data_IF_364307469561
#
_entry.id   IF_364307469561
#
_cell.length_a   1.000
_cell.length_b   1.000
_cell.length_c   1.000
_cell.angle_alpha   90.00
_cell.angle_beta   90.00
_cell.angle_gamma   90.00
#
_symmetry.space_group_name_H-M   'P 1'
#
loop_
_entity.id
_entity.type
_entity.pdbx_description
1 polymer ?
#
# COMPACT_ATOMS: atom_id res chain seq x y z
N UNK A 1 8.09 11.86 16.75
CA UNK A 1 6.36 11.98 17.83
C UNK A 1 6.42 12.93 18.02
N UNK A 2 5.40 13.77 18.29
CA UNK A 2 5.19 14.80 18.67
C UNK A 2 4.45 15.40 19.30
N UNK A 3 3.34 14.40 19.52
CA UNK A 3 2.53 13.51 20.54
C UNK A 3 2.40 12.47 21.00
N UNK A 4 2.03 11.76 22.79
CA UNK A 4 2.32 10.63 22.54
C UNK A 4 0.96 9.90 21.88
N UNK A 5 1.50 8.78 21.95
CA UNK A 5 0.04 7.67 21.97
C UNK A 5 -0.78 7.55 22.66
N UNK A 6 -2.05 8.09 22.69
CA UNK A 6 -3.49 7.03 23.21
C UNK A 6 -3.70 6.30 22.73
N UNK A 7 -4.11 5.13 23.68
CA UNK A 7 -4.60 3.90 23.30
C UNK A 7 -6.26 2.93 24.08
N UNK A 8 -7.28 2.36 23.41
CA UNK A 8 -7.70 2.09 24.20
C UNK A 8 -7.67 0.43 24.40
N UNK A 9 -8.02 -0.29 25.95
CA UNK A 9 -7.85 -1.68 25.98
C UNK A 9 -9.35 -1.64 25.01
N UNK A 10 -8.47 -3.17 24.07
CA UNK A 10 -10.20 -4.29 23.56
C UNK A 10 -11.39 -3.99 25.02
N UNK A 11 -10.94 -4.65 26.09
CA UNK A 11 -11.66 -5.04 27.11
C UNK A 11 -12.49 -3.82 27.66
N UNK A 12 -11.97 -2.27 27.51
CA UNK A 12 -12.92 -1.20 27.76
C UNK A 12 -13.47 -0.98 26.21
N UNK A 13 -13.18 -0.93 25.06
CA UNK A 13 -13.92 -1.08 23.94
C UNK A 13 -15.32 -1.48 24.06
N UNK A 14 -14.86 -3.09 24.26
CA UNK A 14 -15.85 -3.94 24.16
C UNK A 14 -17.08 -3.55 25.50
N UNK A 15 -16.86 -2.89 26.36
CA UNK A 15 -17.90 -2.01 27.20
C UNK A 15 -18.66 -0.33 26.58
N UNK A 16 -17.78 0.45 25.76
CA UNK A 16 -18.14 1.56 25.37
C UNK A 16 -19.85 1.19 24.51
N UNK A 17 -20.17 2.47 24.83
CA UNK A 17 -21.64 2.68 24.23
C UNK A 17 -22.18 3.39 22.79
N UNK A 18 -20.60 4.55 23.03
CA UNK A 18 -20.59 5.16 22.12
C UNK A 18 -19.32 5.94 22.35
N UNK A 19 -18.95 6.64 20.78
CA UNK A 19 -17.85 6.84 20.85
C UNK A 19 -17.96 8.42 20.79
N UNK A 20 -17.13 8.69 22.15
CA UNK A 20 -16.79 9.88 22.27
C UNK A 20 -15.61 10.70 22.29
N UNK A 21 -15.11 11.68 22.27
CA UNK A 21 -14.33 12.94 22.17
C UNK A 21 -12.79 12.35 22.86
N UNK A 22 -11.88 12.38 22.75
CA UNK A 22 -10.42 12.38 23.51
C UNK A 22 -10.99 12.73 25.03
N UNK A 23 -10.82 13.97 25.15
CA UNK A 23 -10.83 14.56 26.69
C UNK A 23 -11.77 13.98 27.53
N UNK A 24 -13.39 13.25 26.99
CA UNK A 24 -13.98 12.67 27.98
C UNK A 24 -13.14 10.93 28.21
N UNK A 25 -12.80 10.96 27.54
CA UNK A 25 -12.27 9.22 27.29
C UNK A 25 -11.21 8.94 28.02
N UNK A 26 -10.68 10.06 28.25
CA UNK A 26 -9.19 10.67 29.07
C UNK A 26 -9.30 10.75 30.38
N UNK A 27 -10.28 11.65 30.95
CA UNK A 27 -10.59 11.89 31.80
C UNK A 27 -11.14 10.83 32.63
N UNK A 28 -11.84 9.97 31.70
CA UNK A 28 -12.44 8.66 32.75
C UNK A 28 -11.50 7.32 33.05
N UNK A 29 -10.50 7.93 31.93
CA UNK A 29 -9.35 6.81 32.26
C UNK A 29 -9.54 5.36 30.94
N UNK A 30 -10.27 5.94 30.60
CA UNK A 30 -11.20 5.06 29.17
C UNK A 30 -9.91 4.66 28.07
N UNK A 31 -9.39 6.33 27.64
CA UNK A 31 -8.18 6.00 26.88
C UNK A 31 -7.18 6.63 27.61
N UNK A 32 -5.90 5.31 27.75
CA UNK A 32 -5.04 6.21 28.20
C UNK A 32 -3.39 6.27 27.40
N UNK A 33 -2.58 7.02 27.84
CA UNK A 33 -1.00 7.19 27.18
C UNK A 33 -0.66 5.73 27.04
N UNK A 34 -0.09 5.03 26.28
CA UNK A 34 0.12 3.66 25.44
C UNK A 34 1.29 3.76 26.07
N UNK A 35 1.88 2.95 26.36
CA UNK A 35 3.53 2.52 26.23
C UNK A 35 3.44 0.48 25.80
N UNK A 36 4.86 0.45 25.43
CA UNK A 36 5.40 -0.95 24.71
C UNK A 36 5.35 -1.86 25.52
N UNK A 37 5.55 -1.62 27.43
CA UNK A 37 5.33 -2.58 28.01
C UNK A 37 3.76 -3.24 28.34
N UNK A 38 2.54 -2.48 27.93
CA UNK A 38 1.49 -2.81 28.41
C UNK A 38 0.81 -3.79 27.37
N UNK A 39 1.83 -4.29 26.12
CA UNK A 39 1.54 -5.50 24.93
C UNK A 39 1.22 -4.87 23.73
N UNK A 40 0.56 -5.38 22.80
CA UNK A 40 0.62 -5.05 21.39
C UNK A 40 -0.79 -3.78 21.19
N UNK A 41 -0.37 -3.14 20.33
CA UNK A 41 -1.29 -2.44 19.91
C UNK A 41 -1.74 -2.10 18.39
N UNK A 42 -2.69 -2.16 18.18
CA UNK A 42 -3.81 -2.08 16.84
C UNK A 42 -3.82 -0.73 16.25
N UNK A 43 -3.81 -0.61 14.78
CA UNK A 43 -4.34 0.98 14.32
C UNK A 43 -5.39 0.55 13.65
N UNK A 44 -6.56 1.32 14.10
CA UNK A 44 -7.75 1.62 13.30
C UNK A 44 -7.60 2.47 12.64
N UNK A 45 -7.95 1.98 11.15
CA UNK A 45 -8.29 2.78 10.45
C UNK A 45 -10.03 2.57 9.46
N UNK A 46 -10.36 3.74 9.37
CA UNK A 46 -12.15 4.00 9.07
C UNK A 46 -12.09 5.06 8.54
N UNK A 47 -13.30 5.46 8.07
CA UNK A 47 -14.20 6.31 7.35
C UNK A 47 -15.08 6.88 8.34
N UNK A 48 -15.10 8.28 8.10
CA UNK A 48 -15.78 9.37 8.78
C UNK A 48 -17.46 9.27 8.03
N UNK A 49 -18.14 8.53 8.38
CA UNK A 49 -19.63 8.90 8.07
C UNK A 49 -20.53 10.07 8.59
N UNK A 50 -20.00 11.36 8.66
CA UNK A 50 -20.54 12.34 9.56
C UNK A 50 -19.82 13.14 9.76
N UNK A 51 -20.06 14.56 9.16
CA UNK A 51 -19.30 16.30 9.24
C UNK A 51 -18.73 16.16 10.09
N UNK A 52 -19.46 15.86 11.48
CA UNK A 52 -18.74 16.56 12.94
C UNK A 52 -18.54 15.25 13.72
N UNK A 53 -18.82 13.93 13.07
CA UNK A 53 -18.90 12.98 13.85
C UNK A 53 -18.39 11.61 13.22
N UNK A 54 -17.40 11.11 13.44
CA UNK A 54 -17.08 9.44 12.69
C UNK A 54 -17.71 8.57 13.14
N UNK A 55 -19.01 8.44 13.92
CA UNK A 55 -19.59 7.35 13.64
C UNK A 55 -20.71 7.60 14.66
N UNK A 56 -21.99 8.79 14.41
CA UNK A 56 -23.20 9.20 15.30
C UNK A 56 -23.41 8.26 15.93
N UNK A 57 -24.02 7.31 15.30
CA UNK A 57 -25.34 5.80 15.74
C UNK A 57 -24.00 4.94 16.46
N UNK A 58 -23.04 5.01 16.22
CA UNK A 58 -22.29 3.59 16.68
C UNK A 58 -22.20 2.18 16.10
N UNK A 59 -22.45 2.60 14.62
CA UNK A 59 -22.39 1.46 13.41
C UNK A 59 -21.10 0.68 13.39
N UNK A 60 -20.60 1.51 13.10
CA UNK A 60 -18.80 1.40 13.04
C UNK A 60 -18.30 0.36 14.32
N UNK A 61 -18.63 1.17 15.72
CA UNK A 61 -18.10 0.38 16.98
C UNK A 61 -18.77 -0.92 17.03
N UNK A 62 -20.06 -0.87 16.83
CA UNK A 62 -20.41 -2.23 16.87
C UNK A 62 -19.95 -2.73 16.42
N UNK A 63 -20.19 -2.94 14.81
CA UNK A 63 -19.16 -3.87 13.70
C UNK A 63 -17.43 -4.34 14.35
N UNK A 64 -16.71 -3.15 14.98
CA UNK A 64 -15.65 -3.16 15.15
C UNK A 64 -15.67 -4.25 16.92
N UNK A 65 -16.23 -3.94 17.28
CA UNK A 65 -17.03 -5.13 18.91
C UNK A 65 -16.55 -6.12 18.40
N UNK A 66 -18.16 -6.42 17.54
CA UNK A 66 -18.53 -7.84 17.18
C UNK A 66 -17.44 -8.73 16.65
N UNK A 67 -16.90 -7.37 16.02
CA UNK A 67 -15.67 -8.23 14.71
C UNK A 67 -14.23 -8.87 16.17
N UNK A 68 -14.57 -7.66 16.86
CA UNK A 68 -12.95 -8.30 18.29
C UNK A 68 -13.85 -9.27 18.92
N UNK A 69 -15.28 -9.99 19.76
CA UNK A 69 -15.30 -10.71 20.13
C UNK A 69 -15.34 -12.14 19.14
N UNK A 70 -15.56 -11.85 17.66
CA UNK A 70 -15.43 -13.11 16.78
C UNK A 70 -13.96 -13.47 16.72
N UNK A 71 -13.02 -12.54 16.63
CA UNK A 71 -11.71 -13.10 16.74
C UNK A 71 -11.16 -13.69 17.83
N UNK A 72 -11.53 -12.93 19.16
CA UNK A 72 -11.48 -13.38 20.64
C UNK A 72 -12.20 -14.78 21.35
N UNK A 73 -13.68 -14.72 21.21
CA UNK A 73 -14.31 -16.25 21.28
C UNK A 73 -13.87 -17.11 20.85
N UNK A 74 -12.94 -18.15 19.74
CA UNK A 74 -12.81 -18.88 19.39
C UNK A 74 -11.43 -18.75 18.73
N UNK A 75 -10.25 -20.04 18.63
CA UNK A 75 -9.17 -20.24 17.86
C UNK A 75 -9.47 -20.17 16.27
N UNK A 76 -9.97 -19.43 15.30
CA UNK A 76 -10.29 -19.57 14.14
C UNK A 76 -8.75 -18.94 13.24
N UNK A 77 -9.34 -19.35 12.07
CA UNK A 77 -8.13 -19.17 11.31
C UNK A 77 -8.69 -18.11 9.84
N UNK A 78 -8.50 -17.18 9.96
CA UNK A 78 -8.92 -15.79 8.91
C UNK A 78 -8.22 -15.69 7.58
N UNK A 79 -8.92 -16.23 6.45
CA UNK A 79 -8.90 -16.58 5.78
C UNK A 79 -7.63 -15.47 4.74
N UNK A 80 -7.03 -15.45 4.40
CA UNK A 80 -6.21 -14.49 3.21
C UNK A 80 -7.52 -14.50 2.52
N UNK A 81 -7.12 -13.31 1.38
CA UNK A 81 -7.73 -13.12 0.03
C UNK A 81 -7.81 -14.26 -0.82
N UNK A 82 -8.25 -14.65 -1.76
CA UNK A 82 -9.13 -15.95 -2.68
C UNK A 82 -7.49 -16.17 -3.14
N UNK A 83 -6.88 -14.92 -3.39
CA UNK A 83 -5.87 -15.49 -4.51
C UNK A 83 -4.42 -15.26 -4.03
N UNK A 84 -4.17 -14.94 -2.47
CA UNK A 84 -3.16 -15.22 -1.92
C UNK A 84 -2.96 -16.76 -0.85
N UNK A 85 -1.99 -17.77 -2.27
CA UNK A 85 -1.86 -19.07 -1.23
C UNK A 85 -0.95 -18.47 0.27
N UNK A 86 -1.09 -17.56 1.01
CA UNK A 86 -0.76 -17.34 2.71
C UNK A 86 -1.67 -18.20 3.33
N UNK A 87 -1.21 -18.83 4.39
CA UNK A 87 -1.36 -19.56 5.74
C UNK A 87 -2.25 -18.54 6.00
N UNK A 88 -3.44 -19.25 6.59
CA UNK A 88 -5.04 -18.68 6.98
C UNK A 88 -4.38 -17.81 8.51
N UNK A 89 -4.40 -16.58 8.86
CA UNK A 89 -3.85 -16.44 10.44
C UNK A 89 -4.36 -16.63 11.65
N UNK A 90 -4.18 -17.86 12.49
CA UNK A 90 -4.87 -17.97 13.53
C UNK A 90 -4.79 -16.63 14.30
N UNK A 91 -5.92 -16.59 15.08
CA UNK A 91 -6.63 -15.20 15.94
C UNK A 91 -6.31 -15.75 16.99
N UNK A 92 -5.24 -16.97 17.60
CA UNK A 92 -4.36 -17.00 19.21
C UNK A 92 -3.41 -15.93 19.26
N UNK A 93 -3.18 -15.74 17.90
CA UNK A 93 -2.22 -14.58 17.74
C UNK A 93 -2.57 -12.56 18.46
N UNK A 94 -3.77 -12.83 18.40
CA UNK A 94 -4.50 -11.47 19.22
C UNK A 94 -4.24 -11.72 20.60
N UNK A 95 -4.85 -12.56 21.03
CA UNK A 95 -4.51 -13.24 22.44
C UNK A 95 -3.48 -13.52 23.45
N UNK A 96 -2.24 -13.58 22.70
CA UNK A 96 -1.20 -13.73 23.13
C UNK A 96 -0.69 -12.38 24.47
N UNK A 97 -0.78 -11.47 24.18
CA UNK A 97 -0.43 -10.65 24.82
C UNK A 97 -1.85 -9.65 24.77
N UNK A 98 -2.33 -8.79 26.11
CA UNK A 98 -2.76 -7.66 25.89
C UNK A 98 -2.91 -6.80 24.49
N UNK A 99 -4.12 -6.43 24.26
CA UNK A 99 -4.14 -5.99 22.83
C UNK A 99 -5.07 -4.19 22.95
N UNK A 100 -4.32 -3.77 22.41
CA UNK A 100 -4.76 -2.21 22.68
C UNK A 100 -5.48 -1.51 21.61
N UNK A 101 -6.13 -0.19 20.79
CA UNK A 101 -6.83 -0.18 19.16
C UNK A 101 -6.12 1.66 19.50
N UNK A 102 -5.87 1.86 18.87
CA UNK A 102 -5.41 3.50 18.52
C UNK A 102 -6.77 3.76 17.27
N UNK A 103 -7.38 4.53 17.61
CA UNK A 103 -8.49 5.59 16.92
C UNK A 103 -8.65 6.67 16.74
N UNK A 104 -8.41 7.46 15.72
CA UNK A 104 -7.84 9.09 15.28
C UNK A 104 -8.53 9.49 16.20
N UNK A 105 -10.53 9.78 16.52
CA UNK A 105 -11.21 10.32 16.80
C UNK A 105 -10.91 10.67 18.47
N UNK A 106 -10.53 9.58 19.11
CA UNK A 106 -10.45 9.80 20.32
C UNK A 106 -9.11 9.10 20.96
N UNK A 107 -8.63 8.92 20.64
CA UNK A 107 -6.71 9.25 20.50
C UNK A 107 -6.11 10.23 20.42
N UNK A 108 -7.18 10.95 19.27
CA UNK A 108 -6.08 12.18 19.32
C UNK A 108 -7.41 13.49 20.07
N UNK A 109 -6.31 14.67 20.62
CA UNK A 109 -7.19 15.11 20.79
C UNK A 109 -8.45 16.29 19.89
N UNK A 110 -9.49 16.84 20.56
CA UNK A 110 -10.50 17.10 19.32
C UNK A 110 -10.22 18.80 19.72
N UNK A 111 -10.80 19.40 18.62
CA UNK A 111 -10.48 21.38 18.62
C UNK A 111 -11.70 21.02 19.38
N UNK A 112 -11.75 22.09 20.51
CA UNK A 112 -12.57 22.07 22.37
C UNK A 112 -13.97 22.60 21.27
N UNK A 113 -15.18 22.03 21.40
CA UNK A 113 -15.98 22.43 22.05
C UNK A 113 -16.16 22.65 23.62
N UNK A 114 -15.02 23.07 24.40
CA UNK A 114 -15.53 23.29 26.01
C UNK A 114 -16.31 24.78 25.58
N UNK A 115 -17.07 24.10 26.40
CA UNK A 115 -18.62 25.16 27.02
C UNK A 115 -17.57 26.59 27.76
N UNK A 116 -16.54 26.61 28.21
CA UNK A 116 -15.81 27.46 29.24
C UNK A 116 -14.93 27.82 28.81
N UNK A 117 -14.05 28.29 27.54
CA UNK A 117 -12.67 28.60 27.36
C UNK A 117 -13.44 29.97 26.37
N UNK A 118 -12.69 31.22 27.05
CA UNK A 118 -13.44 32.20 25.42
C UNK A 118 -12.38 31.87 24.25
N UNK A 119 -13.12 32.47 23.34
CA UNK A 119 -12.27 32.98 22.13
C UNK A 119 -11.23 33.53 21.61
N UNK A 120 -9.71 34.11 22.74
CA UNK A 120 -9.40 34.38 22.70
C UNK A 120 -7.96 33.58 22.31
N UNK A 121 -8.38 32.19 22.79
CA UNK A 121 -6.42 31.42 22.47
C UNK A 121 -6.32 30.62 21.23
N UNK A 122 -7.48 30.82 19.86
CA UNK A 122 -7.31 30.67 18.62
C UNK A 122 -5.98 30.78 17.94
N UNK A 123 -5.14 31.20 18.33
CA UNK A 123 -3.94 31.79 17.94
C UNK A 123 -2.61 31.10 18.23
N UNK A 124 -2.65 30.18 18.56
CA UNK A 124 -1.34 29.09 18.87
C UNK A 124 -1.20 28.32 17.53
N UNK A 125 0.52 28.39 17.12
CA UNK A 125 0.68 27.40 15.78
C UNK A 125 0.77 26.38 15.80
N UNK A 126 -0.09 25.43 16.86
CA UNK A 126 0.82 24.34 17.32
C UNK A 126 -0.64 23.82 18.35
N UNK A 127 -1.91 22.88 17.89
CA UNK A 127 -3.24 22.58 18.32
C UNK A 127 -2.61 21.34 18.45
N UNK A 128 -2.57 20.89 19.69
CA UNK A 128 -2.62 19.46 20.33
C UNK A 128 -2.64 18.36 19.27
N UNK A 129 -4.33 18.78 18.54
CA UNK A 129 -4.97 17.86 17.51
C UNK A 129 -3.82 17.60 16.09
N UNK A 130 -3.13 18.70 16.02
CA UNK A 130 -2.03 19.16 14.90
C UNK A 130 -1.19 18.36 15.09
N UNK A 131 -0.99 18.16 16.17
CA UNK A 131 0.97 17.24 16.87
C UNK A 131 0.36 15.85 17.06
N UNK A 132 -0.85 15.35 17.18
CA UNK A 132 -1.47 14.08 17.24
C UNK A 132 -1.68 13.58 15.52
N UNK A 133 -2.21 14.31 14.69
CA UNK A 133 -2.19 13.90 13.65
C UNK A 133 -0.80 14.16 12.63
N UNK A 134 -0.06 15.25 12.63
CA UNK A 134 1.62 15.12 12.57
C UNK A 134 1.89 13.63 12.72
N UNK A 135 1.67 12.54 14.30
CA UNK A 135 2.45 11.99 14.68
C UNK A 135 1.79 10.65 14.47
N UNK A 136 0.58 10.62 13.86
CA UNK A 136 0.13 9.25 13.06
C UNK A 136 1.12 8.58 12.62
N UNK A 137 1.68 8.46 11.44
CA UNK A 137 2.80 7.63 10.96
C UNK A 137 4.12 6.76 11.87
N UNK A 138 4.19 7.85 12.51
CA UNK A 138 4.58 6.98 14.22
C UNK A 138 4.03 6.19 15.12
N UNK A 139 2.75 6.39 15.18
CA UNK A 139 1.72 5.31 15.41
C UNK A 139 1.84 4.10 14.91
N UNK A 140 1.60 4.13 13.91
CA UNK A 140 0.91 3.30 12.87
C UNK A 140 2.77 2.52 13.03
N UNK A 141 3.39 2.57 12.43
CA UNK A 141 5.28 1.95 13.24
C UNK A 141 5.01 1.59 14.10
N UNK A 142 4.25 2.00 15.07
CA UNK A 142 4.39 1.12 16.71
C UNK A 142 3.57 0.06 16.72
N UNK A 143 2.18 0.18 15.46
CA UNK A 143 1.43 -0.88 15.77
C UNK A 143 1.76 -2.63 15.25
N UNK A 144 1.24 -3.58 16.31
CA UNK A 144 1.67 -4.70 15.43
C UNK A 144 0.47 -5.50 14.64
N UNK A 145 -0.55 -4.93 14.65
CA UNK A 145 -1.62 -5.03 13.57
C UNK A 145 -2.79 -3.93 12.86
N UNK A 146 -2.49 -3.91 12.18
CA UNK A 146 -3.65 -2.83 10.60
C UNK A 146 -4.63 -3.06 11.06
N UNK A 147 -6.00 -2.44 11.10
CA UNK A 147 -7.61 -3.29 11.00
C UNK A 147 -8.34 -2.14 10.51
N UNK A 148 -8.71 -2.04 9.09
CA UNK A 148 -9.10 -1.31 7.77
C UNK A 148 -10.83 -1.40 8.83
N UNK A 149 -11.35 -0.76 9.39
CA UNK A 149 -12.76 -1.23 9.77
C UNK A 149 -13.51 -0.27 8.41
N UNK A 150 -14.02 -1.40 7.56
CA UNK A 150 -14.86 -0.80 6.13
C UNK A 150 -15.85 -1.66 6.66
N UNK A 151 -16.95 -1.60 6.99
CA UNK A 151 -18.59 -1.82 6.75
C UNK A 151 -19.09 -1.09 6.15
N UNK A 152 -20.34 -1.98 5.26
CA UNK A 152 -21.33 -1.37 4.31
C UNK A 152 -22.48 -0.22 5.50
N UNK A 153 -22.20 1.05 5.40
CA UNK A 153 -22.65 2.07 5.65
C UNK A 153 -23.86 2.80 4.85
N UNK A 154 -24.69 3.22 5.56
CA UNK A 154 -26.21 3.97 4.54
C UNK A 154 -25.69 5.08 5.79
N UNK A 155 -24.75 6.31 4.79
CA UNK A 155 -25.21 7.85 5.88
C UNK A 155 -26.57 8.61 5.29
N UNK A 156 -27.55 8.69 6.04
CA UNK A 156 -28.37 9.51 5.36
C UNK A 156 -28.03 10.84 4.86
N UNK A 157 -27.35 11.37 6.24
CA UNK A 157 -27.26 12.95 6.48
C UNK A 157 -26.37 13.02 5.11
N UNK A 158 -25.12 12.10 4.83
CA UNK A 158 -24.19 12.95 3.51
C UNK A 158 -25.01 11.92 2.30
N UNK A 159 -26.26 11.44 2.18
CA UNK A 159 -26.82 10.73 1.10
C UNK A 159 -25.39 9.64 0.31
N UNK A 160 -25.22 9.05 1.68
CA UNK A 160 -23.74 8.23 0.65
C UNK A 160 -24.13 7.03 0.94
N UNK A 161 -23.35 6.00 0.28
CA UNK A 161 -22.91 4.36 1.27
C UNK A 161 -21.70 3.70 0.79
N UNK A 162 -21.38 4.02 2.53
CA UNK A 162 -19.88 3.91 2.73
C UNK A 162 -19.63 2.36 2.67
N UNK A 163 -18.68 1.72 1.82
CA UNK A 163 -18.02 0.32 1.64
C UNK A 163 -16.30 0.51 1.85
N UNK A 164 -16.02 -0.67 1.94
CA UNK A 164 -14.21 -0.74 1.04
C UNK A 164 -13.80 -0.15 0.19
N UNK A 165 -14.45 0.00 -0.90
CA UNK A 165 -14.14 0.64 -1.84
C UNK A 165 -14.33 2.10 -1.39
N UNK A 166 -15.04 3.07 -0.95
CA UNK A 166 -14.84 4.19 -0.68
C UNK A 166 -13.77 4.30 0.24
N UNK A 167 -13.75 3.40 1.32
CA UNK A 167 -11.96 3.44 2.10
C UNK A 167 -11.22 3.70 1.59
N UNK A 168 -10.81 2.77 0.47
CA UNK A 168 -10.15 2.60 -0.79
C UNK A 168 -9.57 3.82 -1.53
N UNK A 169 -10.79 4.65 -1.36
CA UNK A 169 -10.24 6.34 -2.05
C UNK A 169 -9.68 7.30 -1.15
N UNK A 170 -9.75 7.11 0.01
CA UNK A 170 -9.35 8.03 0.66
C UNK A 170 -7.91 8.07 1.35
N UNK A 171 -7.14 9.52 0.96
CA UNK A 171 -5.98 9.80 1.01
C UNK A 171 -5.34 9.05 2.27
N UNK A 172 -5.42 9.52 3.34
CA UNK A 172 -5.70 9.23 4.98
C UNK A 172 -5.63 7.43 4.96
N UNK A 173 -6.92 6.77 4.54
CA UNK A 173 -6.70 5.28 4.96
C UNK A 173 -5.67 4.53 3.68
N UNK A 174 -5.48 5.03 3.03
CA UNK A 174 -4.15 4.26 2.20
C UNK A 174 -3.12 5.08 2.77
N UNK A 175 -2.67 6.03 3.31
CA UNK A 175 -1.45 6.36 3.95
C UNK A 175 -1.53 5.45 5.50
N UNK A 176 -2.43 5.34 5.86
CA UNK A 176 -2.44 4.00 7.02
C UNK A 176 -2.26 2.99 6.70
N UNK A 177 -2.39 2.11 5.71
CA UNK A 177 -1.88 0.87 4.83
C UNK A 177 -0.76 0.95 4.27
N UNK A 178 0.07 2.22 4.52
CA UNK A 178 1.86 2.30 4.31
C UNK A 178 2.73 1.15 4.84
N UNK A 179 2.47 0.93 5.89
CA UNK A 179 3.03 -0.30 6.80
C UNK A 179 3.01 -1.61 5.47
N UNK A 180 2.01 -2.00 4.77
CA UNK A 180 1.82 -3.30 3.75
C UNK A 180 2.41 -2.41 2.73
N UNK A 181 2.48 -1.44 2.56
CA UNK A 181 3.34 -0.64 1.39
C UNK A 181 5.02 -0.70 1.98
N UNK A 182 5.32 -0.81 3.12
CA UNK A 182 7.06 -0.37 3.55
C UNK A 182 7.09 -2.29 4.14
N UNK A 183 6.42 -3.34 4.10
CA UNK A 183 6.31 -4.30 5.04
C UNK A 183 6.99 -4.22 6.46
N UNK A 184 6.33 -3.45 7.02
CA UNK A 184 6.68 -3.51 8.70
C UNK A 184 5.56 -5.08 9.02
N UNK A 185 5.53 -5.65 9.74
CA UNK A 185 5.36 -7.09 9.70
C UNK A 185 4.19 -6.98 10.55
N UNK A 186 3.39 -5.61 10.34
CA UNK A 186 1.90 -5.54 10.70
C UNK A 186 1.13 -6.63 9.96
N UNK A 187 0.27 -7.45 10.79
CA UNK A 187 -0.81 -8.19 10.55
C UNK A 187 -1.89 -7.26 10.28
N UNK A 188 -2.21 -7.33 9.08
CA UNK A 188 -3.73 -6.47 8.33
C UNK A 188 -4.60 -7.44 8.08
N UNK A 189 -5.71 -6.98 8.94
CA UNK A 189 -7.38 -7.54 8.79
C UNK A 189 -7.70 -6.26 7.74
N UNK A 190 -8.94 -6.74 7.05
CA UNK A 190 -10.24 -6.04 6.10
C UNK A 190 -11.40 -6.07 6.77
N UNK A 191 -12.10 -5.28 8.32
CA UNK A 191 -13.30 -6.02 8.44
C UNK A 191 -14.59 -5.02 8.02
N UNK A 192 -15.04 -5.83 7.50
CA UNK A 192 -16.16 -6.02 6.80
C UNK A 192 -18.03 -5.78 7.18
N UNK A 193 -17.55 -6.89 8.12
CA UNK A 193 -18.85 -6.74 8.44
C UNK A 193 -18.65 -7.22 10.13
N UNK A 194 -19.51 -7.93 11.21
CA UNK A 194 -19.20 -8.70 12.15
C UNK A 194 -18.66 -9.76 12.47
N UNK A 195 -18.27 -10.49 11.04
CA UNK A 195 -17.74 -12.24 10.96
C UNK A 195 -16.77 -11.88 9.72
N UNK A 196 -17.41 -11.14 9.02
CA UNK A 196 -16.76 -10.86 7.50
C UNK A 196 -15.07 -10.06 7.66
N UNK A 197 -14.14 -11.02 8.20
CA UNK A 197 -13.03 -10.93 8.54
C UNK A 197 -11.76 -11.12 7.41
N UNK A 198 -11.22 -11.22 6.81
CA UNK A 198 -9.81 -10.95 5.92
C UNK A 198 -8.63 -10.67 6.12
N UNK A 199 -7.82 -11.34 6.21
CA UNK A 199 -6.37 -11.05 5.74
C UNK A 199 -6.29 -10.35 4.72
N UNK A 200 -5.71 -9.18 4.46
CA UNK A 200 -5.28 -8.72 3.52
C UNK A 200 -3.74 -8.74 3.29
N UNK A 201 -3.39 -9.01 1.79
CA UNK A 201 -1.97 -9.56 1.38
C UNK A 201 -1.84 -7.84 1.09
N UNK A 202 -0.03 -8.19 1.25
CA UNK A 202 0.71 -7.02 0.73
C UNK A 202 0.62 -6.76 -0.65
N UNK A 203 -0.05 -7.75 -1.71
CA UNK A 203 -1.06 -7.33 -2.90
C UNK A 203 -1.65 -6.80 -3.13
N UNK A 204 -2.77 -7.03 -2.29
CA UNK A 204 -3.99 -6.53 -1.99
C UNK A 204 -3.99 -4.31 -1.93
N UNK A 205 -2.78 -4.14 -1.33
CA UNK A 205 -2.56 -2.93 -0.80
C UNK A 205 -2.09 -2.51 -1.82
N UNK A 206 -1.21 -3.05 -2.81
CA UNK A 206 -0.95 -2.28 -4.10
C UNK A 206 -1.88 -1.99 -4.94
N UNK A 207 -3.46 -2.89 -4.63
CA UNK A 207 -4.09 -2.68 -6.18
C UNK A 207 -4.68 -1.10 -5.88
N UNK A 208 -4.64 -0.69 -4.71
CA UNK A 208 -5.78 0.31 -3.68
C UNK A 208 -4.58 1.61 -3.82
N UNK A 209 -3.90 1.78 -4.65
CA UNK A 209 -2.90 2.87 -4.98
C UNK A 209 -2.09 3.45 -3.95
N UNK A 210 -1.19 4.00 -3.95
CA UNK A 210 -0.26 5.25 -3.15
C UNK A 210 -1.44 5.93 -2.41
N UNK A 211 -0.84 6.38 -1.01
CA UNK A 211 -1.62 7.46 -0.54
C UNK A 211 -1.89 8.89 -1.37
N UNK A 212 -0.97 9.38 -2.20
CA UNK A 212 -0.72 10.73 -2.63
C UNK A 212 -2.62 10.63 -3.62
N UNK A 213 -2.72 9.62 -4.60
CA UNK A 213 -3.55 9.24 -5.03
C UNK A 213 -4.94 9.05 -5.18
N UNK A 214 -4.86 9.09 -3.39
CA UNK A 214 -6.39 9.37 -2.52
C UNK A 214 -6.72 10.69 -2.65
N UNK A 215 -8.27 11.00 -2.49
CA UNK A 215 -9.22 11.87 -1.92
C UNK A 215 -8.81 12.38 -0.21
N UNK A 216 -8.33 13.60 -0.53
CA UNK A 216 -8.20 14.23 0.75
C UNK A 216 -9.69 15.06 1.25
N UNK A 217 -10.06 15.20 2.36
CA UNK A 217 -10.91 16.15 2.75
C UNK A 217 -10.29 17.11 2.57
N UNK A 218 -8.94 17.60 2.97
CA UNK A 218 -7.81 18.56 3.34
C UNK A 218 -6.70 18.59 2.52
N UNK A 219 -6.89 19.44 1.32
CA UNK A 219 -6.13 19.35 0.56
C UNK A 219 -4.65 19.21 0.68
N UNK A 220 -4.72 20.18 1.75
CA UNK A 220 -3.28 20.49 2.34
C UNK A 220 -2.62 19.40 2.25
N UNK A 221 -3.57 18.49 3.51
CA UNK A 221 -2.49 17.21 4.54
C UNK A 221 -2.05 16.40 3.46
N UNK A 222 -2.14 16.47 2.44
CA UNK A 222 -1.42 15.66 1.08
C UNK A 222 0.43 16.17 1.45
N UNK A 223 0.31 17.35 1.62
CA UNK A 223 1.68 18.24 2.00
C UNK A 223 2.59 17.26 2.67
N UNK A 224 1.90 16.83 3.69
CA UNK A 224 2.33 16.63 5.09
C UNK A 224 2.35 15.45 4.86
N UNK A 225 2.24 13.78 3.98
CA UNK A 225 2.59 12.59 4.14
C UNK A 225 4.03 12.28 3.07
N UNK A 226 4.39 13.39 2.26
CA UNK A 226 5.45 13.70 1.57
C UNK A 226 6.73 12.93 2.76
N UNK A 227 6.98 14.08 3.57
CA UNK A 227 8.22 13.94 4.22
C UNK A 227 8.56 13.01 5.44
N UNK A 228 7.12 12.23 5.74
CA UNK A 228 6.71 11.40 6.91
C UNK A 228 7.37 10.29 5.98
N UNK A 229 6.56 9.73 4.62
CA UNK A 229 6.90 8.44 4.11
C UNK A 229 8.20 8.58 3.98
N UNK A 230 8.72 9.59 3.39
CA UNK A 230 10.38 9.42 2.82
C UNK A 230 11.58 9.09 4.20
N UNK A 231 11.06 9.49 4.94
CA UNK A 231 11.49 9.23 6.33
C UNK A 231 11.49 7.80 6.83
N UNK A 232 9.79 7.63 6.92
CA UNK A 232 9.88 5.91 6.86
C UNK A 232 10.57 4.89 5.71
N UNK A 233 10.40 5.59 4.57
CA UNK A 233 11.63 4.78 3.60
C UNK A 233 12.68 4.53 3.91
N UNK A 234 13.24 5.48 4.40
CA UNK A 234 14.76 5.76 4.34
C UNK A 234 15.49 4.61 6.04
N UNK A 235 14.28 4.90 7.04
CA UNK A 235 14.73 4.11 7.71
C UNK A 235 14.43 2.41 7.76
N UNK A 236 13.55 2.17 7.18
CA UNK A 236 13.19 0.69 6.59
C UNK A 236 14.40 0.76 5.36
N UNK A 237 14.66 1.25 4.68
CA UNK A 237 16.03 0.77 3.67
C UNK A 237 17.30 0.56 4.27
N UNK A 238 17.66 1.85 5.09
CA UNK A 238 18.86 1.61 6.47
C UNK A 238 18.63 0.03 7.09
N UNK A 239 17.53 0.01 7.88
CA UNK A 239 17.14 -1.45 8.30
C UNK A 239 17.31 -2.60 7.68
N UNK A 240 17.05 -2.64 6.21
CA UNK A 240 17.46 -3.98 5.48
C UNK A 240 18.31 -3.92 5.29
N UNK A 241 19.13 -2.92 4.86
CA UNK A 241 21.00 -3.09 4.77
C UNK A 241 21.20 -3.50 6.19
N UNK A 242 21.14 -3.22 6.66
CA UNK A 242 21.60 -3.51 8.66
C UNK A 242 22.02 -5.20 8.48
N UNK A 243 20.55 -5.63 8.13
CA UNK A 243 20.13 -7.03 8.38
C UNK A 243 20.96 -7.83 7.26
N UNK A 244 21.14 -7.53 6.11
CA UNK A 244 21.97 -7.76 5.01
C UNK A 244 20.55 -8.61 4.54
N UNK A 245 19.29 -8.07 4.03
CA UNK A 245 18.01 -8.16 3.42
C UNK A 245 18.39 -7.50 2.34
N UNK A 246 19.17 -8.00 1.52
CA UNK A 246 19.39 -7.08 -0.19
C UNK A 246 17.67 -7.26 -0.93
N UNK A 247 17.25 -8.60 -1.16
CA UNK A 247 16.01 -8.58 -1.72
C UNK A 247 15.00 -7.69 -1.35
N UNK A 248 14.76 -7.61 -0.18
CA UNK A 248 13.55 -6.61 0.19
C UNK A 248 14.32 -5.33 0.49
N UNK A 249 15.71 -4.82 0.34
CA UNK A 249 15.73 -3.54 0.15
C UNK A 249 15.74 -3.18 -1.22
N UNK A 250 16.45 -4.31 -1.89
CA UNK A 250 15.92 -3.62 -3.69
C UNK A 250 14.94 -3.46 -3.79
N UNK A 251 13.52 -4.07 -4.28
CA UNK A 251 12.77 -4.05 -3.79
C UNK A 251 12.05 -2.47 -3.48
N UNK A 252 12.20 -2.30 -2.18
CA UNK A 252 11.89 -0.97 -1.36
C UNK A 252 12.44 0.03 -1.96
N UNK A 253 13.54 0.00 -2.75
CA UNK A 253 14.51 1.27 -3.12
C UNK A 253 13.60 1.56 -4.46
N UNK A 254 13.79 0.64 -4.99
CA UNK A 254 13.14 0.94 -6.85
C UNK A 254 11.39 0.89 -6.37
N UNK A 255 10.51 0.40 -5.72
CA UNK A 255 9.30 0.93 -5.01
C UNK A 255 9.00 2.35 -4.82
N UNK A 256 9.96 3.70 -4.89
CA UNK A 256 10.00 4.61 -4.16
C UNK A 256 9.06 5.32 -4.76
N UNK A 257 8.69 5.61 -6.12
CA UNK A 257 7.86 6.33 -7.27
C UNK A 257 6.53 5.55 -6.99
N UNK A 258 6.74 4.28 -6.77
CA UNK A 258 5.00 4.09 -6.57
C UNK A 258 4.41 4.36 -5.39
N UNK A 259 5.24 4.61 -4.09
CA UNK A 259 5.04 4.36 -2.83
C UNK A 259 4.38 6.21 -2.66
N UNK A 260 5.30 7.26 -3.18
CA UNK A 260 5.33 8.41 -3.66
C UNK A 260 4.54 8.73 -4.60
N UNK A 261 3.72 7.90 -5.65
CA UNK A 261 2.79 8.56 -6.45
C UNK A 261 1.69 9.44 -5.86
N UNK A 262 1.27 10.50 -6.81
CA UNK A 262 0.18 11.90 -6.17
C UNK A 262 0.70 12.62 -4.82
N UNK A 263 2.20 12.68 -4.53
CA UNK A 263 2.76 13.72 -3.27
C UNK A 263 3.33 14.22 -4.02
N UNK A 264 3.99 15.54 -3.20
CA UNK A 264 4.44 16.58 -3.78
C UNK A 264 6.26 16.10 -4.08
N UNK A 265 6.79 16.54 -5.15
CA UNK A 265 7.75 15.98 -5.56
C UNK A 265 9.01 16.02 -4.53
N UNK A 266 9.64 14.79 -4.17
CA UNK A 266 10.57 14.60 -3.37
C UNK A 266 11.65 14.08 -3.93
N UNK A 267 13.27 14.01 -3.24
CA UNK A 267 14.54 13.50 -3.41
C UNK A 267 14.19 12.31 -3.30
N UNK A 268 14.13 10.81 -4.07
CA UNK A 268 14.38 9.51 -3.61
C UNK A 268 15.49 9.52 -2.57
N UNK A 269 15.37 8.51 -1.79
CA UNK A 269 16.29 8.04 -0.84
C UNK A 269 17.46 7.72 -1.17
N UNK A 270 18.69 7.67 -1.39
CA UNK A 270 19.58 7.11 -1.68
C UNK A 270 20.65 6.62 -0.41
N UNK A 271 20.05 5.27 0.22
CA UNK A 271 20.68 4.95 1.42
C UNK A 271 22.67 4.37 1.27
N UNK A 272 22.86 4.25 -0.01
CA UNK A 272 24.50 4.33 -0.16
C UNK A 272 24.63 5.22 -0.44
N UNK A 273 26.48 6.16 0.15
CA UNK A 273 26.52 7.30 0.49
C UNK A 273 27.93 7.14 -0.35
N UNK A 274 28.11 8.29 -1.60
CA UNK A 274 28.93 8.16 -2.43
C UNK A 274 28.62 7.44 -3.92
N UNK A 275 29.05 8.30 -4.63
CA UNK A 275 29.06 7.94 -6.42
C UNK A 275 30.19 6.96 -6.80
N UNK A 276 30.13 6.56 -7.38
CA UNK A 276 31.32 5.72 -8.01
C UNK A 276 32.29 6.31 -8.87
N UNK A 277 33.26 6.76 -8.61
CA UNK A 277 34.12 7.95 -9.55
C UNK A 277 33.58 7.19 -10.84
N UNK A 278 32.68 8.36 -11.96
CA UNK A 278 32.50 7.95 -13.09
C UNK A 278 33.09 8.84 -13.90
N UNK A 279 34.53 9.55 -13.94
CA UNK A 279 35.03 10.13 -14.93
C UNK A 279 35.08 9.40 -16.61
N UNK A 280 34.64 10.40 -17.10
CA UNK A 280 34.65 10.09 -18.54
C UNK A 280 33.06 9.40 -19.21
N UNK A 281 32.39 8.72 -18.12
CA UNK A 281 30.96 8.56 -18.74
C UNK A 281 29.95 9.57 -19.24
N UNK A 282 28.93 8.91 -20.19
CA UNK A 282 27.90 9.41 -20.78
C UNK A 282 27.34 9.48 -19.94
N UNK A 283 26.03 10.37 -19.74
CA UNK A 283 24.90 10.54 -18.71
C UNK A 283 24.26 9.16 -18.46
N UNK A 284 24.25 8.48 -19.54
CA UNK A 284 23.10 7.02 -19.55
C UNK A 284 23.79 6.44 -18.92
N UNK A 285 25.45 6.02 -19.31
CA UNK A 285 26.07 5.19 -18.47
C UNK A 285 26.30 5.51 -17.15
N UNK A 286 26.36 6.74 -16.49
CA UNK A 286 26.49 7.06 -15.59
C UNK A 286 25.25 7.31 -14.49
N UNK A 287 24.23 7.06 -15.40
CA UNK A 287 22.67 6.49 -14.28
C UNK A 287 22.86 5.13 -14.36
N UNK A 288 23.42 4.52 -15.23
CA UNK A 288 23.58 2.60 -14.60
C UNK A 288 24.28 2.54 -14.46
N UNK A 289 25.44 3.38 -13.99
CA UNK A 289 26.31 3.00 -13.05
C UNK A 289 25.96 3.66 -11.50
N UNK A 290 25.18 4.41 -11.25
CA UNK A 290 24.49 4.78 -10.36
C UNK A 290 23.44 3.91 -9.34
N UNK A 291 22.86 3.60 -10.33
CA UNK A 291 21.58 2.25 -10.25
C UNK A 291 22.23 1.21 -9.75
N UNK A 292 23.03 0.91 -10.30
CA UNK A 292 23.77 -0.49 -10.06
C UNK A 292 24.14 -0.59 -8.52
N UNK A 293 25.35 0.68 -8.42
CA UNK A 293 25.63 1.12 -7.15
C UNK A 293 24.66 1.15 -6.24
N UNK A 294 23.75 1.76 -6.25
CA UNK A 294 22.93 2.06 -5.18
C UNK A 294 21.80 0.55 -5.05
N UNK A 295 21.75 -0.48 -5.74
CA UNK A 295 21.43 -1.67 -5.85
C UNK A 295 22.22 -2.89 -5.34
N UNK A 296 23.48 -2.54 -5.53
CA UNK A 296 24.51 -3.11 -5.02
C UNK A 296 24.71 -4.89 -6.07
N UNK A 297 24.68 -4.41 -7.50
CA UNK A 297 25.08 -5.12 -8.68
C UNK A 297 26.19 -4.84 -9.01
N UNK A 298 27.22 -5.88 -9.32
CA UNK A 298 28.35 -5.77 -10.06
C UNK A 298 28.42 -5.85 -11.52
N UNK A 299 27.42 -6.16 -12.12
CA UNK A 299 27.22 -6.94 -13.57
C UNK A 299 25.67 -6.73 -14.02
N UNK A 300 25.75 -6.36 -14.97
CA UNK A 300 24.18 -5.96 -16.06
C UNK A 300 23.37 -7.40 -15.75
N UNK A 301 24.17 -8.45 -16.18
CA UNK A 301 23.50 -10.05 -16.79
C UNK A 301 23.27 -10.76 -15.14
N UNK A 302 23.83 -9.60 -13.82
CA UNK A 302 23.41 -10.75 -12.21
C UNK A 302 21.81 -10.96 -12.53
N UNK A 303 21.75 -11.81 -11.40
CA UNK A 303 20.43 -12.26 -10.62
C UNK A 303 20.57 -12.47 -9.03
N UNK A 304 19.68 -12.00 -8.74
CA UNK A 304 20.04 -12.09 -7.17
C UNK A 304 19.29 -13.84 -6.95
N UNK A 305 19.08 -14.14 -5.47
CA UNK A 305 18.72 -15.10 -5.28
C UNK A 305 17.12 -15.83 -5.61
N UNK A 306 16.23 -14.96 -6.04
CA UNK A 306 14.79 -14.65 -6.38
C UNK A 306 14.84 -14.66 -7.82
N UNK A 307 16.09 -14.53 -8.93
CA UNK A 307 16.09 -14.37 -10.37
C UNK A 307 15.33 -13.05 -10.39
N UNK A 308 15.79 -12.18 -9.32
CA UNK A 308 15.60 -10.59 -10.28
C UNK A 308 17.43 -10.01 -10.29
N UNK A 309 16.88 -9.62 -12.25
CA UNK A 309 17.98 -8.85 -12.79
C UNK A 309 17.64 -7.17 -12.11
N UNK A 310 18.99 -6.70 -12.18
CA UNK A 310 19.12 -5.35 -12.26
C UNK A 310 17.92 -4.28 -13.47
N UNK A 311 18.02 -5.56 -14.24
CA UNK A 311 16.70 -4.67 -15.35
C UNK A 311 14.77 -4.77 -14.83
N UNK A 312 14.86 -6.07 -14.39
CA UNK A 312 13.62 -6.53 -13.13
C UNK A 312 13.17 -5.08 -12.48
N UNK A 313 14.39 -4.69 -11.66
CA UNK A 313 14.21 -3.76 -10.07
C UNK A 313 13.96 -2.12 -11.31
N UNK A 314 14.87 -1.50 -12.64
CA UNK A 314 15.12 -1.22 -13.27
C UNK A 314 13.87 -0.67 -13.80
N UNK A 315 12.94 -1.45 -14.03
CA UNK A 315 11.18 -1.70 -14.71
C UNK A 315 10.54 -1.50 -13.78
N UNK A 316 10.81 -1.96 -12.25
CA UNK A 316 9.97 -1.60 -11.21
C UNK A 316 10.40 0.06 -10.87
N UNK A 317 11.36 0.43 -10.95
CA UNK A 317 11.67 1.78 -10.51
C UNK A 317 11.30 3.02 -11.67
N UNK A 318 10.23 2.53 -12.98
CA UNK A 318 10.22 3.38 -13.95
C UNK A 318 11.14 4.00 -14.37
N UNK A 319 12.27 3.56 -14.46
CA UNK A 319 13.25 4.81 -15.23
C UNK A 319 14.07 3.94 -16.67
N UNK A 320 13.71 4.75 -17.50
CA UNK A 320 13.56 4.71 -18.75
C UNK A 320 14.56 4.77 -19.45
N UNK A 321 15.53 5.77 -18.94
CA UNK A 321 17.01 6.03 -18.80
C UNK A 321 18.01 4.70 -18.57
N UNK A 322 17.69 4.26 -16.96
CA UNK A 322 18.71 2.96 -16.87
C UNK A 322 18.32 1.70 -17.81
N UNK A 323 16.64 1.68 -17.84
CA UNK A 323 16.38 0.66 -18.98
C UNK A 323 17.28 0.81 -19.98
N UNK A 324 17.13 1.92 -20.83
CA UNK A 324 17.79 2.10 -22.19
C UNK A 324 19.28 1.58 -22.12
N UNK A 325 19.58 2.20 -20.99
CA UNK A 325 21.21 1.99 -20.52
C UNK A 325 21.57 0.05 -19.83
N UNK A 326 20.66 -0.52 -19.98
CA UNK A 326 21.21 -1.75 -19.07
C UNK A 326 20.67 -2.60 -20.67
N UNK A 327 19.52 -2.24 -21.75
CA UNK A 327 19.52 -3.03 -22.63
C UNK A 327 20.89 -2.89 -23.64
N UNK A 328 21.26 -1.11 -23.73
CA UNK A 328 22.65 -1.49 -24.31
C UNK A 328 23.94 -1.61 -24.17
N UNK A 329 23.92 -2.26 -22.93
CA UNK A 329 25.08 -2.77 -22.18
C UNK A 329 24.54 -4.53 -22.37
N UNK A 330 23.37 -4.67 -23.07
CA UNK A 330 22.77 -6.35 -23.32
C UNK A 330 22.38 -7.22 -22.48
N UNK A 331 21.84 -6.17 -20.87
CA UNK A 331 20.90 -7.08 -20.53
C UNK A 331 19.44 -7.93 -20.97
N UNK A 332 19.60 -8.65 -20.57
CA UNK A 332 18.53 -9.75 -21.41
C UNK A 332 16.99 -9.65 -20.98
N UNK A 333 16.44 -8.84 -21.65
CA UNK A 333 14.77 -8.42 -21.49
C UNK A 333 14.19 -9.51 -21.10
N UNK A 334 14.27 -11.32 -21.50
CA UNK A 334 13.67 -12.05 -21.77
C UNK A 334 13.63 -12.43 -19.79
N UNK A 335 14.61 -12.30 -19.55
CA UNK A 335 14.85 -12.80 -17.93
C UNK A 335 13.76 -12.75 -17.29
N UNK A 336 14.12 -14.24 -16.52
CA UNK A 336 12.48 -14.41 -15.50
C UNK A 336 12.98 -14.78 -14.15
N UNK A 337 12.09 -14.01 -13.17
CA UNK A 337 12.43 -14.56 -12.04
C UNK A 337 12.20 -16.18 -11.49
N UNK A 338 12.68 -16.61 -10.30
CA UNK A 338 12.88 -18.01 -9.87
C UNK A 338 11.83 -17.71 -8.87
N UNK A 339 11.54 -17.09 -8.19
CA UNK A 339 10.71 -16.82 -7.12
C UNK A 339 9.48 -15.75 -6.70
N UNK A 340 8.54 -16.32 -6.71
CA UNK A 340 7.37 -15.32 -6.37
C UNK A 340 8.02 -14.13 -5.46
N UNK A 341 7.91 -12.79 -5.77
CA UNK A 341 7.97 -11.48 -5.09
C UNK A 341 6.59 -11.34 -4.36
N UNK A 342 5.81 -11.30 -2.94
CA UNK A 342 5.10 -11.03 -2.77
C UNK A 342 4.65 -9.56 -2.28
N UNK A 343 5.77 -8.92 -2.04
CA UNK A 343 5.23 -7.50 -1.80
C UNK A 343 5.17 -6.75 -3.70
N UNK A 344 5.55 -6.87 -4.20
CA UNK A 344 5.23 -6.83 -5.73
C UNK A 344 4.13 -7.15 -6.02
N UNK A 345 3.84 -8.29 -5.85
CA UNK A 345 2.71 -9.10 -6.64
C UNK A 345 3.22 -10.06 -7.56
N UNK A 346 4.49 -10.25 -7.72
CA UNK A 346 4.75 -11.09 -9.06
C UNK A 346 5.11 -12.43 -8.67
N UNK A 347 4.07 -13.54 -9.52
CA UNK A 347 4.50 -15.15 -9.30
C UNK A 347 5.96 -15.38 -9.93
N UNK A 348 6.67 -16.38 -9.82
CA UNK A 348 7.65 -16.99 -10.51
C UNK A 348 7.61 -17.19 -12.33
N UNK A 349 8.08 -16.84 -12.71
CA UNK A 349 8.58 -17.02 -14.32
C UNK A 349 8.10 -15.03 -14.36
N UNK A 350 8.03 -14.43 -14.01
CA UNK A 350 8.45 -13.24 -14.14
C UNK A 350 9.13 -12.49 -15.06
N UNK A 351 8.63 -11.50 -16.13
CA UNK A 351 9.78 -10.50 -17.13
C UNK A 351 9.73 -9.08 -16.26
N UNK A 352 10.62 -8.17 -16.81
CA UNK A 352 10.96 -6.86 -16.69
C UNK A 352 9.59 -6.53 -17.46
N UNK A 353 9.29 -7.15 -18.60
CA UNK A 353 7.46 -6.34 -19.44
C UNK A 353 6.59 -6.47 -18.23
N UNK A 354 6.16 -7.53 -17.50
CA UNK A 354 5.15 -7.57 -16.56
C UNK A 354 5.18 -7.09 -15.51
N UNK A 355 6.40 -6.72 -14.90
CA UNK A 355 6.38 -5.70 -13.70
C UNK A 355 5.97 -4.25 -14.19
N UNK A 356 6.93 -3.77 -15.53
CA UNK A 356 6.70 -2.80 -15.62
C UNK A 356 4.80 -2.38 -16.14
N UNK A 357 3.78 -2.97 -16.70
CA UNK A 357 3.07 -3.09 -16.88
C UNK A 357 1.98 -3.48 -15.51
N UNK A 358 2.65 -4.02 -14.76
CA UNK A 358 2.24 -4.10 -13.29
C UNK A 358 2.10 -3.10 -12.73
N UNK A 359 2.96 -2.44 -12.80
CA UNK A 359 3.80 -1.18 -11.80
C UNK A 359 2.76 0.41 -12.74
N UNK A 360 2.15 0.21 -13.71
CA UNK A 360 1.82 1.52 -14.99
C UNK A 360 3.15 2.21 -15.28
N UNK A 361 4.21 1.74 -15.74
CA UNK A 361 5.42 2.03 -16.13
C UNK A 361 5.25 1.72 -17.74
N UNK A 362 4.49 2.27 -17.72
CA UNK A 362 3.84 1.76 -19.50
C UNK A 362 5.29 2.41 -20.81
N UNK A 363 6.32 3.47 -19.91
CA UNK A 363 7.16 4.05 -21.22
C UNK A 363 8.53 2.85 -20.89
N UNK A 364 8.09 2.30 -20.21
CA UNK A 364 9.61 1.93 -19.76
C UNK A 364 9.04 -0.07 -20.85
N UNK A 365 7.31 -0.62 -20.68
CA UNK A 365 7.01 -1.41 -21.49
C UNK A 365 7.14 -1.32 -22.65
N UNK A 366 6.58 0.20 -23.01
CA UNK A 366 7.10 0.61 -24.81
C UNK A 366 8.78 0.46 -24.71
N UNK A 367 9.68 0.48 -24.37
CA UNK A 367 10.94 0.57 -24.55
C UNK A 367 11.15 -1.24 -24.04
N UNK A 368 10.94 -2.06 -23.41
CA UNK A 368 11.04 -3.23 -23.85
C UNK A 368 10.50 -4.07 -24.72
N UNK A 369 9.31 -3.59 -25.64
CA UNK A 369 8.98 -3.91 -26.72
C UNK A 369 9.70 -3.96 -27.59
N UNK A 370 10.19 -2.65 -27.54
CA UNK A 370 11.61 -2.16 -28.88
C UNK A 370 12.75 -2.50 -28.72
N UNK A 371 12.74 -3.17 -27.78
CA UNK A 371 14.08 -3.95 -27.35
C UNK A 371 13.84 -5.23 -27.63
N UNK A 372 12.63 -5.74 -28.30
CA UNK A 372 11.92 -7.41 -28.73
C UNK A 372 12.17 -8.76 -27.66
N UNK A 373 11.69 -7.35 -26.33
CA UNK A 373 11.22 -8.72 -24.98
C UNK A 373 10.38 -9.28 -25.90
N UNK A 374 9.93 -10.79 -25.60
CA UNK A 374 8.86 -11.57 -25.62
C UNK A 374 7.36 -11.12 -24.82
N UNK A 375 6.53 -10.99 -25.90
CA UNK A 375 5.27 -9.67 -25.41
C UNK A 375 4.35 -11.01 -24.74
N UNK A 376 4.56 -12.12 -24.89
CA UNK A 376 4.00 -13.06 -23.89
C UNK A 376 4.44 -14.24 -22.95
N UNK A 377 5.64 -13.80 -22.85
CA UNK A 377 6.49 -14.97 -21.68
C UNK A 377 6.15 -14.87 -20.61
N UNK A 378 6.51 -16.08 -19.95
CA UNK A 378 5.89 -15.95 -18.48
C UNK A 378 4.82 -16.78 -17.97
N UNK A 379 4.54 -17.44 -16.67
CA UNK A 379 3.53 -18.21 -16.10
C UNK A 379 2.60 -17.42 -16.07
N UNK A 380 2.57 -16.02 -16.01
CA UNK A 380 1.38 -15.09 -15.89
C UNK A 380 1.91 -14.05 -16.96
N UNK A 381 1.54 -14.00 -18.14
CA UNK A 381 1.76 -13.06 -18.98
C UNK A 381 1.35 -11.92 -19.02
N UNK A 382 1.85 -10.90 -19.13
CA UNK A 382 2.06 -9.37 -19.24
C UNK A 382 0.97 -8.79 -19.37
N UNK A 383 -0.15 -9.12 -20.34
CA UNK A 383 -1.61 -8.70 -20.66
C UNK A 383 -2.75 -8.95 -19.10
N UNK A 384 -2.32 -9.84 -18.38
CA UNK A 384 -2.89 -10.23 -17.24
C UNK A 384 -2.17 -9.11 -15.97
N UNK A 385 -1.17 -9.57 -16.27
CA UNK A 385 -1.00 -8.30 -14.70
C UNK A 385 -1.67 -6.99 -15.53
N UNK A 386 -1.24 -6.00 -16.37
CA UNK A 386 -2.17 -4.83 -16.68
C UNK A 386 -3.73 -5.12 -16.58
N UNK A 387 -4.00 -5.94 -16.66
CA UNK A 387 -5.45 -6.14 -16.60
C UNK A 387 -6.14 -6.09 -14.82
N UNK A 388 -4.77 -6.90 -14.16
CA UNK A 388 -5.18 -6.67 -12.37
C UNK A 388 -4.63 -5.43 -12.04
N UNK A 389 -3.75 -4.47 -12.76
CA UNK A 389 -3.48 -3.76 -12.26
C UNK A 389 -4.03 -2.47 -12.89
N UNK A 390 -5.38 -2.67 -13.37
CA UNK A 390 -6.29 -2.00 -13.87
C UNK A 390 -5.78 -0.84 -14.89
N UNK A 391 -4.61 -1.29 -15.77
CA UNK A 391 -3.24 -0.48 -16.46
C UNK A 391 -4.30 -0.56 -17.78
N UNK A 392 -5.25 0.26 -18.11
CA UNK A 392 -6.02 0.14 -19.68
C UNK A 392 -4.68 1.00 -20.64
N UNK A 393 -4.03 1.59 -20.04
CA UNK A 393 -2.94 2.09 -21.31
C UNK A 393 -1.77 1.23 -21.50
N UNK A 394 -1.53 0.04 -20.54
CA UNK A 394 -0.18 -0.94 -20.24
C UNK A 394 -1.08 -1.99 -21.26
N UNK A 395 -2.59 -2.43 -21.48
CA UNK A 395 -3.00 -3.29 -21.97
C UNK A 395 -2.90 -2.55 -23.98
N UNK A 396 -3.62 -1.06 -23.96
CA UNK A 396 -3.33 -1.10 -24.93
C UNK A 396 -1.98 -0.67 -25.67
N UNK A 397 -1.14 -0.70 -24.85
CA UNK A 397 0.75 -0.83 -25.23
C UNK A 397 0.61 -2.38 -25.87
N UNK A 398 0.36 -3.34 -24.68
CA UNK A 398 0.37 -4.59 -25.65
C UNK A 398 -0.02 -4.91 -26.55
N UNK A 399 -1.37 -4.48 -26.70
CA UNK A 399 -2.32 -5.16 -28.35
C UNK A 399 -1.71 -4.10 -28.99
N UNK A 400 -1.64 -3.23 -29.01
CA UNK A 400 -0.81 -2.35 -30.41
C UNK A 400 0.31 -2.98 -30.41
N UNK A 401 1.14 -3.82 -29.95
CA UNK A 401 2.07 -4.69 -29.83
C UNK A 401 2.10 -5.84 -30.99
N UNK A 402 0.86 -6.58 -30.56
CA UNK A 402 0.38 -7.77 -31.69
C UNK A 402 -0.11 -8.82 -30.51
N UNK A 403 -0.23 -8.50 -29.10
CA UNK A 403 -0.71 -9.13 -28.11
C UNK A 403 -2.10 -10.00 -28.36
N UNK A 404 -2.00 -11.46 -28.39
CA UNK A 404 -3.34 -11.85 -28.66
C UNK A 404 -4.02 -11.66 -27.37
N UNK A 405 -5.17 -11.06 -27.07
CA UNK A 405 -6.20 -10.79 -26.16
C UNK A 405 -6.93 -12.29 -25.56
N UNK A 406 -6.90 -13.46 -26.10
CA UNK A 406 -7.09 -14.79 -25.62
C UNK A 406 -5.91 -15.67 -25.55
N UNK A 407 -4.98 -15.10 -24.74
CA UNK A 407 -3.53 -15.95 -24.07
C UNK A 407 -4.45 -16.00 -23.28
N UNK A 408 -3.80 -17.42 -22.45
CA UNK A 408 -4.33 -17.79 -21.11
C UNK A 408 -3.51 -17.99 -20.46
N UNK A 409 -3.82 -17.61 -19.16
CA UNK A 409 -2.61 -17.93 -17.68
C UNK A 409 -2.19 -19.38 -17.55
N UNK A 410 -1.28 -19.43 -16.92
CA UNK A 410 -1.26 -21.31 -16.58
C UNK A 410 -2.28 -21.47 -15.69
N UNK A 411 -3.88 -21.39 -15.04
CA UNK A 411 -4.39 -21.51 -14.49
C UNK A 411 -5.74 -21.36 -15.85
N UNK A 412 -5.60 -20.98 -17.11
CA UNK A 412 -6.55 -21.03 -17.88
C UNK A 412 -7.41 -20.34 -18.31
N UNK A 413 -6.95 -18.83 -17.40
CA UNK A 413 -7.76 -17.61 -17.68
C UNK A 413 -7.46 -16.61 -18.23
N UNK A 414 -8.18 -15.82 -18.99
CA UNK A 414 -7.73 -14.55 -19.81
C UNK A 414 -7.58 -13.31 -19.03
N UNK A 415 -7.33 -12.42 -19.69
CA UNK A 415 -7.31 -11.18 -19.56
C UNK A 415 -8.34 -10.44 -18.89
N UNK A 416 -9.25 -10.75 -19.31
CA UNK A 416 -10.64 -10.03 -19.54
C UNK A 416 -11.37 -10.98 -17.66
N UNK A 417 -10.91 -12.15 -17.77
CA UNK A 417 -11.91 -12.85 -16.46
C UNK A 417 -10.78 -12.54 -15.70
N UNK A 418 -9.23 -11.98 -15.44
CA UNK A 418 -8.23 -11.72 -14.58
C UNK A 418 -8.79 -9.82 -13.96
N UNK A 419 -9.53 -9.28 -14.98
CA UNK A 419 -9.97 -7.71 -14.96
C UNK A 419 -11.42 -8.33 -13.92
N UNK A 420 -12.50 -8.85 -14.05
CA UNK A 420 -13.33 -9.30 -13.64
C UNK A 420 -13.21 -9.62 -12.39
N UNK A 421 -12.61 -10.29 -11.82
CA UNK A 421 -11.54 -10.84 -10.88
C UNK A 421 -11.40 -10.04 -9.71
N UNK A 422 -10.80 -9.20 -10.15
CA UNK A 422 -10.15 -7.72 -9.26
C UNK A 422 -10.92 -6.52 -9.82
N UNK A 423 -11.99 -6.69 -10.11
CA UNK A 423 -13.02 -5.48 -10.40
C UNK A 423 -12.55 -3.95 -10.83
N UNK A 424 -11.35 -4.54 -12.17
CA UNK A 424 -10.63 -3.71 -12.70
C UNK A 424 -11.44 -3.19 -13.75
N UNK A 425 -11.84 -1.68 -13.85
CA UNK A 425 -12.66 -1.19 -14.78
C UNK A 425 -12.72 -0.39 -15.82
N UNK A 426 -11.21 -0.04 -15.76
CA UNK A 426 -10.73 0.86 -16.72
C UNK A 426 -10.47 -0.48 -17.71
N UNK A 427 -9.67 -1.07 -16.88
CA UNK A 427 -8.69 -2.85 -17.59
C UNK A 427 -9.73 -3.35 -18.31
N UNK A 428 -11.12 -3.33 -18.13
CA UNK A 428 -12.29 -3.89 -18.53
C UNK A 428 -12.94 -3.71 -19.74
N UNK A 429 -13.40 -2.40 -19.53
CA UNK A 429 -13.46 -1.27 -20.57
C UNK A 429 -12.66 -1.46 -22.03
N UNK A 430 -11.20 -1.40 -21.74
CA UNK A 430 -10.33 -1.47 -22.60
C UNK A 430 -10.63 -2.50 -23.24
N UNK A 431 -10.02 -3.85 -22.77
CA UNK A 431 -10.50 -4.72 -23.19
C UNK A 431 -11.76 -5.43 -23.91
N UNK A 432 -12.74 -5.13 -23.77
CA UNK A 432 -13.52 -5.50 -24.14
C UNK A 432 -14.00 -3.97 -25.08
N UNK A 433 -13.79 -2.84 -25.04
CA UNK A 433 -13.57 -2.53 -26.62
C UNK A 433 -12.85 -2.45 -27.54
N UNK A 434 -11.48 -3.61 -27.73
CA UNK A 434 -10.77 -3.98 -28.28
C UNK A 434 -11.08 -5.02 -28.66
N UNK A 435 -12.20 -5.96 -27.97
CA UNK A 435 -12.50 -7.07 -28.59
C UNK A 435 -13.77 -7.35 -29.60
N UNK A 436 -14.26 -5.51 -29.41
CA UNK A 436 -15.41 -5.52 -30.98
C UNK A 436 -14.58 -5.95 -32.49
N UNK A 437 -15.36 -7.13 -33.16
CA UNK A 437 -14.83 -7.16 -34.05
C UNK A 437 -15.38 -6.38 -35.02
N UNK A 438 -14.49 -5.95 -35.63
CA UNK A 438 -14.12 -5.22 -36.96
C UNK A 438 -15.32 -5.15 -37.59
N UNK A 439 -16.70 -4.45 -37.35
CA UNK A 439 -17.79 -4.89 -38.69
C UNK A 439 -17.42 -3.97 -39.54
N UNK A 440 -16.96 -4.06 -40.45
CA UNK A 440 -16.37 -4.01 -42.28
C UNK A 440 -18.01 -4.06 -42.21
N UNK A 441 -18.26 -2.62 -43.39
CA UNK A 441 -19.55 -2.57 -43.83
C UNK A 441 -19.71 -3.31 -45.15
#
# INVERSE_FOLDING_TARGET
MLFPMYAVSVQQLLKMTEVRPHEILKAEAIVVEYEESYGKVAFISHEWVGDDHPDLDGKQLRVLQNAERYMISDSRLIPAEVMCKKEALSTSCLRRQPLYLWYDFFCCPQLGKQPSLSNSDLSSPESELSMAVTSIPAYVAKCSFFLALCPIIVSEELGKVFSPQTWAERGWCRMASGPALLETFVRWFMIKGNTDIELVSSFGGTIWGSPGSGKFTVSSDRMKLAPVLSSAVKHKLLSLLKCLNLQEYRVLLNRQKIIMKGLPAQKLVEPCPGRPACAGLDAESLAVSAFMYQNGFELVQEVDDAGWSPLHYAALAGNTRVVQGLLAQRADPDCQTRHAQPIVGTPPGTTALGISVLSHHNDVARLLIIARATIDLGLAPPLHFAAHANNSEGIRVLLDAGYDPCTRDFAGLHALAAACTFGSMDALDELVSRARPSIKP
#
